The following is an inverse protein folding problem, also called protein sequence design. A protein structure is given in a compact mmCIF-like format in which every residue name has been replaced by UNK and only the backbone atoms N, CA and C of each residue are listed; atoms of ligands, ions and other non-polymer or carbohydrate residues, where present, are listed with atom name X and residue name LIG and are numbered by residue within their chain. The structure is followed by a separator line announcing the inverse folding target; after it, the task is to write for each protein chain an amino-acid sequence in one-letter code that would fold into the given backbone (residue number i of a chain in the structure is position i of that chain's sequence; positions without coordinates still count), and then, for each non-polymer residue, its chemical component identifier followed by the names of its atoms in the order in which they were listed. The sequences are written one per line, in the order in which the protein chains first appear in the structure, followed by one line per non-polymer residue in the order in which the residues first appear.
data_IF_434429327466
#
_entry.id   IF_434429327466
#
_cell.length_a   1.000
_cell.length_b   1.000
_cell.length_c   1.000
_cell.angle_alpha   90.00
_cell.angle_beta   90.00
_cell.angle_gamma   90.00
#
_symmetry.space_group_name_H-M   'P 1'
#
loop_
_entity.id
_entity.type
_entity.pdbx_description
1 polymer ?
#
# COMPACT_ATOMS: atom_id res chain seq x y z
N UNK A 1 4.85 7.81 15.40
CA UNK A 1 5.70 7.71 14.01
C UNK A 1 4.25 7.91 12.90
N UNK A 2 4.34 8.83 12.07
CA UNK A 2 3.43 8.70 11.22
C UNK A 2 3.55 7.59 10.07
N UNK A 3 2.57 6.63 10.14
CA UNK A 3 2.88 5.61 9.19
C UNK A 3 2.27 6.31 7.61
N UNK A 4 3.28 5.49 6.77
CA UNK A 4 2.92 6.13 5.31
C UNK A 4 1.80 4.43 4.88
N UNK A 5 0.62 4.91 4.15
CA UNK A 5 -0.09 3.65 3.56
C UNK A 5 -0.46 4.04 2.17
N UNK A 6 -0.89 3.15 0.95
CA UNK A 6 -1.21 3.80 -0.32
C UNK A 6 -2.59 4.28 -0.13
N UNK A 7 -2.61 5.17 -0.99
CA UNK A 7 -4.26 5.53 -1.16
C UNK A 7 -4.75 4.93 -1.95
N UNK A 8 -6.56 4.80 -1.73
CA UNK A 8 -7.08 3.81 -1.81
C UNK A 8 -7.19 3.39 -3.62
N UNK A 9 -7.31 2.46 -4.24
CA UNK A 9 -6.79 2.53 -5.27
C UNK A 9 -5.81 1.73 -5.74
N UNK A 10 -4.35 2.52 -5.30
CA UNK A 10 -3.20 2.03 -5.46
C UNK A 10 -2.70 1.45 -4.30
N UNK A 11 -3.47 0.54 -4.25
CA UNK A 11 -2.72 -0.64 -3.31
C UNK A 11 -2.02 -1.89 -3.72
N UNK A 12 -0.61 -1.60 -3.12
CA UNK A 12 -0.08 -3.12 -3.13
C UNK A 12 -0.43 -4.07 -3.91
N UNK A 13 -1.17 -4.96 -3.47
CA UNK A 13 -1.65 -5.82 -3.93
C UNK A 13 -2.05 -5.79 -5.24
N UNK A 14 -3.06 -4.70 -6.22
CA UNK A 14 -3.60 -4.62 -7.42
C UNK A 14 -2.87 -4.24 -8.02
N UNK A 15 -1.15 -3.57 -7.77
CA UNK A 15 0.04 -3.83 -8.46
C UNK A 15 0.15 -5.17 -9.26
N UNK A 16 0.82 -5.99 -7.80
CA UNK A 16 0.81 -7.51 -8.02
C UNK A 16 0.47 -8.30 -8.61
N UNK A 17 -1.03 -7.85 -8.37
CA UNK A 17 -2.21 -9.13 -9.23
C UNK A 17 -1.73 -8.88 -10.65
N UNK A 18 -1.90 -7.15 -11.20
CA UNK A 18 -1.67 -6.70 -12.39
C UNK A 18 -0.24 -7.35 -13.16
N UNK A 19 0.78 -7.64 -12.51
CA UNK A 19 1.97 -8.15 -12.70
C UNK A 19 2.03 -9.42 -12.76
N UNK A 20 1.10 -10.24 -12.22
CA UNK A 20 0.96 -12.14 -12.18
C UNK A 20 -0.27 -12.09 -13.26
N UNK A 21 -0.64 -11.44 -13.28
CA UNK A 21 -1.40 -11.37 -15.11
C UNK A 21 -0.82 -11.20 -16.31
N UNK A 22 -0.03 -10.75 -16.20
CA UNK A 22 0.98 -10.03 -17.07
C UNK A 22 0.73 -8.78 -17.91
N UNK A 23 -0.33 -7.75 -17.16
CA UNK A 23 -1.05 -6.82 -17.42
C UNK A 23 0.15 -5.49 -17.41
N UNK A 24 0.62 -5.53 -16.29
CA UNK A 24 1.96 -4.91 -15.83
C UNK A 24 3.62 -5.73 -15.85
N UNK A 25 4.31 -4.94 -16.33
CA UNK A 25 5.62 -5.16 -15.95
C UNK A 25 6.19 -5.22 -14.96
N UNK A 26 7.65 -5.91 -14.49
CA UNK A 26 7.93 -5.51 -13.20
C UNK A 26 8.69 -3.98 -13.36
N UNK A 27 9.04 -3.24 -14.16
CA UNK A 27 9.26 -1.67 -14.31
C UNK A 27 8.19 -1.03 -13.29
N UNK A 28 6.60 -1.04 -14.42
CA UNK A 28 5.71 -0.73 -13.96
C UNK A 28 5.13 -0.67 -12.31
N UNK A 29 5.21 -2.04 -12.04
CA UNK A 29 5.22 -2.03 -10.88
C UNK A 29 6.05 -1.94 -9.61
N UNK A 30 7.35 -1.67 -9.77
CA UNK A 30 8.62 -0.69 -9.14
C UNK A 30 8.24 0.59 -9.51
N UNK A 31 7.52 1.34 -10.26
CA UNK A 31 7.13 2.76 -10.55
C UNK A 31 6.37 2.93 -10.12
N UNK A 32 5.00 2.37 -10.13
CA UNK A 32 4.06 2.74 -8.80
C UNK A 32 4.18 2.42 -6.89
N UNK A 33 5.11 1.51 -7.04
CA UNK A 33 5.44 1.58 -5.07
C UNK A 33 7.08 2.49 -5.38
N UNK A 34 7.21 3.09 -6.09
CA UNK A 34 8.03 4.29 -5.82
C UNK A 34 7.47 5.79 -5.79
N UNK A 35 6.43 6.02 -6.69
CA UNK A 35 5.31 7.18 -6.71
C UNK A 35 5.14 7.64 -5.28
N UNK A 36 5.60 8.50 -5.05
CA UNK A 36 5.25 9.58 -3.69
C UNK A 36 3.79 9.57 -3.38
N UNK A 37 3.09 9.94 -4.46
CA UNK A 37 1.82 10.38 -5.01
C UNK A 37 0.74 9.17 -4.72
N UNK A 38 1.22 7.88 -4.35
CA UNK A 38 0.44 6.81 -4.26
C UNK A 38 0.39 6.35 -2.78
N UNK A 39 1.05 7.51 -2.07
CA UNK A 39 0.95 7.35 -0.61
C UNK A 39 -0.07 8.22 -0.16
N UNK A 40 0.01 7.90 0.99
CA UNK A 40 -0.87 9.13 2.06
C UNK A 40 -0.74 8.81 3.30
N UNK A 41 -0.39 9.86 4.32
CA UNK A 41 -0.45 9.64 5.67
C UNK A 41 -1.75 8.51 5.86
N UNK A 42 -1.28 7.48 6.76
CA UNK A 42 -1.85 6.44 7.50
C UNK A 42 -2.37 7.28 8.72
N UNK A 43 -3.87 7.79 8.70
CA UNK A 43 -3.86 8.53 10.17
C UNK A 43 -4.22 7.30 11.19
N UNK A 44 -3.28 7.27 12.90
CA UNK A 44 -3.50 6.80 13.42
C UNK A 44 -4.52 5.51 13.72
N UNK A 45 -6.05 5.92 13.56
CA UNK A 45 -7.07 5.78 13.25
C UNK A 45 -7.51 4.39 12.02
N UNK A 46 -6.51 4.64 11.26
CA UNK A 46 -6.32 3.62 9.67
C UNK A 46 -6.05 2.21 9.92
N UNK A 47 -4.53 2.33 10.80
CA UNK A 47 -4.76 0.79 11.36
C UNK A 47 -5.86 0.10 11.98
N UNK A 48 -6.37 -0.93 10.58
CA UNK A 48 -7.47 -1.89 10.71
C UNK A 48 -7.15 -3.02 11.34
N UNK A 49 -6.79 -2.50 13.13
CA UNK A 49 -6.95 -3.39 14.00
C UNK A 49 -6.10 -2.58 15.27
N UNK A 50 -6.56 -1.83 16.11
CA UNK A 50 -6.04 -2.00 17.17
C UNK A 50 -6.27 -3.29 17.98
N UNK A 51 -6.90 -4.01 17.46
CA UNK A 51 -6.99 -6.00 18.19
C UNK A 51 -5.75 -6.05 18.66
N UNK A 52 -4.69 -5.92 18.02
CA UNK A 52 -3.21 -6.65 18.01
C UNK A 52 -2.45 -5.17 19.05
N UNK A 53 -2.85 -4.72 19.23
CA UNK A 53 -1.77 -3.41 20.24
C UNK A 53 -1.94 -3.98 21.76
N UNK A 54 -3.33 -4.27 22.09
CA UNK A 54 -3.64 -4.63 23.23
C UNK A 54 -3.36 -5.85 23.55
N UNK A 55 -1.71 -6.53 23.82
CA UNK A 55 -1.18 -7.81 24.79
C UNK A 55 0.25 -7.22 25.38
N UNK A 56 0.36 -6.35 26.39
CA UNK A 56 1.43 -6.20 27.08
C UNK A 56 0.61 -6.33 28.24
#
# INVERSE_FOLDING_TARGET
MVGFGHVPGEEYWRGFEGHGSGEWSLEQLREHELDPDNFQLEAPSANRSHRYEAKG
#
